data_IF_624812555546
#
_entry.id   IF_624812555546
#
_cell.length_a   1.000
_cell.length_b   1.000
_cell.length_c   1.000
_cell.angle_alpha   90.00
_cell.angle_beta   90.00
_cell.angle_gamma   90.00
#
_symmetry.space_group_name_H-M   'P 1'
#
loop_
_entity.id
_entity.type
_entity.pdbx_description
1 polymer ?
#
# COMPACT_ATOMS: atom_id res chain seq x y z
N UNK A 1 25.63 -4.98 27.71
CA UNK A 1 25.00 -5.13 26.28
C UNK A 1 23.70 -3.99 26.58
N UNK A 2 23.50 -2.92 26.13
CA UNK A 2 22.12 -2.22 26.76
C UNK A 2 21.73 -2.55 25.10
N UNK A 3 21.04 -3.12 25.42
CA UNK A 3 19.63 -2.97 24.05
C UNK A 3 19.14 -1.64 24.17
N UNK A 4 18.71 -0.66 22.85
CA UNK A 4 18.25 -0.11 22.97
C UNK A 4 16.50 0.21 22.90
N UNK A 5 15.97 0.74 24.38
CA UNK A 5 14.90 0.65 24.07
C UNK A 5 14.06 1.34 23.01
N UNK A 6 13.59 0.53 22.12
CA UNK A 6 12.60 1.27 21.07
C UNK A 6 11.71 1.50 21.29
N UNK A 7 11.49 3.56 21.24
CA UNK A 7 10.46 3.96 21.02
C UNK A 7 9.11 3.82 20.32
N UNK A 8 8.16 3.27 21.19
CA UNK A 8 6.89 2.74 20.16
C UNK A 8 6.10 3.37 19.46
N UNK A 9 6.49 5.05 20.22
CA UNK A 9 5.58 6.36 19.78
C UNK A 9 6.73 7.20 19.05
N UNK A 10 7.61 7.03 18.70
CA UNK A 10 9.18 7.70 17.70
C UNK A 10 7.90 8.07 16.59
N UNK A 11 8.14 8.94 15.86
CA UNK A 11 7.26 9.43 14.14
C UNK A 11 7.59 8.69 13.33
N UNK A 12 7.08 7.72 12.89
CA UNK A 12 6.93 6.84 11.57
C UNK A 12 8.33 7.70 10.47
N UNK A 13 9.38 6.39 10.56
CA UNK A 13 10.20 7.04 9.55
C UNK A 13 9.71 8.09 8.37
N UNK A 14 10.36 9.24 7.86
CA UNK A 14 9.79 10.03 6.90
C UNK A 14 9.34 9.71 5.71
N UNK A 15 10.50 8.61 5.62
CA UNK A 15 10.21 7.16 4.30
C UNK A 15 8.90 6.13 4.19
N UNK A 16 8.27 6.28 5.53
CA UNK A 16 6.78 5.65 5.46
C UNK A 16 5.65 6.73 4.76
N UNK A 17 5.68 7.92 5.13
CA UNK A 17 4.86 8.87 4.31
C UNK A 17 5.12 9.37 3.00
N UNK A 18 5.96 9.28 2.74
CA UNK A 18 6.56 9.88 0.95
C UNK A 18 6.30 8.38 0.54
N UNK A 19 6.64 7.40 0.48
CA UNK A 19 5.71 5.83 0.22
C UNK A 19 4.62 5.92 -0.06
N UNK A 20 3.84 5.85 0.85
CA UNK A 20 2.29 6.64 1.04
C UNK A 20 1.63 7.14 0.39
N UNK A 21 2.73 8.42 0.52
CA UNK A 21 2.01 9.37 -1.30
C UNK A 21 2.51 8.96 -2.39
N UNK A 22 3.62 8.80 -2.77
CA UNK A 22 4.20 7.76 -3.98
C UNK A 22 2.85 6.66 -4.20
N UNK A 23 3.14 6.20 -4.12
CA UNK A 23 2.04 5.05 -4.51
C UNK A 23 0.11 5.62 -4.66
N UNK A 24 0.17 6.16 -3.67
CA UNK A 24 -1.17 6.57 -4.19
C UNK A 24 -1.56 7.66 -4.96
N UNK A 25 -0.38 8.00 -5.85
CA UNK A 25 -0.11 8.85 -6.91
C UNK A 25 -0.34 7.63 -7.61
N UNK A 26 0.52 6.72 -7.48
CA UNK A 26 0.80 5.60 -9.30
C UNK A 26 -0.47 5.25 -9.14
N UNK A 27 -1.08 4.59 -8.15
CA UNK A 27 -2.95 3.82 -7.98
C UNK A 27 -3.92 5.11 -8.74
N UNK A 28 -3.50 6.26 -8.59
CA UNK A 28 -4.83 7.24 -9.09
C UNK A 28 -4.37 7.43 -10.67
N UNK A 29 -2.96 7.56 -11.08
CA UNK A 29 -2.63 7.52 -12.48
C UNK A 29 -3.13 6.34 -13.23
N UNK A 30 -2.62 4.89 -12.77
CA UNK A 30 -2.69 3.32 -13.29
C UNK A 30 -4.33 3.40 -13.47
N UNK A 31 -5.09 3.93 -12.25
CA UNK A 31 -6.78 3.43 -12.18
C UNK A 31 -7.78 4.96 -13.27
N UNK A 32 -7.06 5.60 -13.46
CA UNK A 32 -7.54 6.77 -13.85
C UNK A 32 -9.00 7.57 -13.23
N UNK A 33 -8.68 7.47 -11.66
CA UNK A 33 -9.69 7.88 -10.48
C UNK A 33 -9.41 9.12 -10.40
N UNK A 34 -10.63 10.08 -9.81
CA UNK A 34 -10.25 11.52 -9.21
C UNK A 34 -9.75 11.00 -8.52
N UNK A 35 -9.11 12.84 -7.87
CA UNK A 35 -8.85 13.02 -6.35
C UNK A 35 -9.64 12.95 -5.43
N UNK A 36 -11.54 12.89 -5.37
CA UNK A 36 -12.35 12.69 -4.32
C UNK A 36 -12.35 10.95 -4.03
N UNK A 37 -11.85 10.32 -4.88
CA UNK A 37 -11.80 9.05 -4.47
C UNK A 37 -10.83 8.73 -3.40
N UNK A 38 -10.79 8.32 -2.57
CA UNK A 38 -10.53 7.60 -1.18
C UNK A 38 -9.63 6.30 -1.80
N UNK A 39 -8.28 7.25 -1.75
CA UNK A 39 -7.15 5.82 -1.61
C UNK A 39 -6.45 5.46 -0.24
N UNK A 40 -6.35 4.65 -0.02
CA UNK A 40 -5.65 3.86 1.30
C UNK A 40 -4.80 2.56 1.05
N UNK A 41 -3.60 3.33 1.84
CA UNK A 41 -2.14 2.23 1.16
C UNK A 41 -2.00 1.62 2.53
N UNK A 42 -2.13 0.23 3.28
CA UNK A 42 -1.84 0.00 4.65
C UNK A 42 -0.32 -0.84 4.32
N UNK A 43 0.48 -0.68 4.92
CA UNK A 43 1.45 -1.92 5.63
C UNK A 43 1.06 -2.97 6.02
N UNK A 44 1.09 -4.06 6.35
CA UNK A 44 0.56 -5.26 6.97
C UNK A 44 1.88 -6.17 6.94
N UNK A 45 2.07 -6.91 7.84
CA UNK A 45 2.99 -8.23 8.26
C UNK A 45 2.40 -9.47 7.37
N UNK A 46 3.48 -10.05 6.78
CA UNK A 46 2.98 -11.29 5.98
C UNK A 46 2.64 -12.21 6.96
N UNK A 47 1.93 -12.78 7.48
CA UNK A 47 2.03 -14.56 7.92
C UNK A 47 2.56 -15.72 7.08
N UNK A 48 2.43 -15.33 6.04
CA UNK A 48 2.68 -16.91 5.03
C UNK A 48 4.33 -17.04 5.08
N UNK A 49 4.44 -18.53 5.02
CA UNK A 49 5.51 -19.25 4.61
C UNK A 49 5.85 -18.87 3.36
N UNK A 50 7.10 -18.31 3.34
CA UNK A 50 7.90 -17.71 2.04
C UNK A 50 7.82 -16.71 1.86
N UNK A 51 6.64 -16.13 1.90
CA UNK A 51 6.84 -14.35 2.07
C UNK A 51 7.73 -13.68 2.59
N UNK A 52 8.19 -12.37 1.89
CA UNK A 52 8.52 -11.42 2.77
C UNK A 52 7.59 -10.71 4.00
N UNK A 53 8.13 -10.44 5.20
CA UNK A 53 7.61 -10.29 6.23
C UNK A 53 6.92 -9.23 6.15
N UNK A 54 6.37 -8.72 5.22
CA UNK A 54 5.40 -7.34 4.70
C UNK A 54 5.12 -7.38 3.54
N UNK A 55 3.68 -6.70 3.35
CA UNK A 55 3.01 -6.78 2.23
C UNK A 55 1.93 -4.96 2.21
N UNK A 56 2.40 -4.35 1.07
CA UNK A 56 1.23 -3.64 1.03
C UNK A 56 -0.02 -3.83 0.38
N UNK A 57 -1.20 -3.17 0.85
CA UNK A 57 -2.26 -3.33 0.70
C UNK A 57 -2.99 -2.09 0.71
N UNK A 58 -3.63 -1.90 -0.66
CA UNK A 58 -3.92 -0.87 -1.37
C UNK A 58 -5.62 -0.80 -1.43
N UNK A 59 -6.61 0.29 -0.98
CA UNK A 59 -7.99 0.28 -0.86
C UNK A 59 -8.13 1.57 -1.60
N UNK A 60 -9.10 0.88 -2.90
CA UNK A 60 -9.78 2.25 -3.58
C UNK A 60 -11.22 2.22 -2.85
N UNK A 61 -11.83 3.66 -2.90
CA UNK A 61 -13.29 3.73 -2.39
C UNK A 61 -13.90 4.38 -3.52
N UNK A 62 -14.34 4.16 -4.59
CA UNK A 62 -15.27 5.04 -5.26
C UNK A 62 -16.52 5.90 -5.09
N UNK A 63 -17.28 5.46 -4.02
CA UNK A 63 -18.40 5.22 -3.78
C UNK A 63 -19.16 4.14 -2.73
N UNK A 64 -20.05 3.88 -1.94
CA UNK A 64 -20.28 3.17 -0.88
C UNK A 64 -20.45 1.73 -1.63
N UNK A 65 -20.88 1.53 -2.45
CA UNK A 65 -20.86 -0.26 -3.41
C UNK A 65 -19.95 -0.17 -4.53
N UNK A 66 -19.03 0.86 -4.41
CA UNK A 66 -17.67 0.76 -5.40
C UNK A 66 -16.70 0.44 -4.51
N UNK A 67 -16.11 -0.54 -4.23
CA UNK A 67 -14.45 -0.88 -3.42
C UNK A 67 -14.25 -1.69 -4.29
N UNK A 68 -12.81 -1.21 -4.24
CA UNK A 68 -12.00 -2.21 -4.82
C UNK A 68 -10.52 -2.63 -4.36
N UNK A 69 -9.78 -3.72 -4.19
CA UNK A 69 -8.93 -3.59 -3.19
C UNK A 69 -7.42 -4.54 -4.14
N UNK A 70 -6.34 -4.30 -3.63
CA UNK A 70 -5.33 -5.14 -4.23
C UNK A 70 -3.58 -5.13 -3.15
N UNK A 71 -3.51 -6.46 -3.19
CA UNK A 71 -2.24 -6.42 -2.00
C UNK A 71 -0.88 -6.86 -3.44
N UNK A 72 0.24 -6.06 -2.56
CA UNK A 72 1.48 -6.19 -3.46
C UNK A 72 2.13 -7.17 -2.03
N UNK A 73 2.89 -8.09 -2.14
CA UNK A 73 3.57 -8.82 -1.16
C UNK A 73 4.80 -8.02 -0.72
N UNK A 74 5.31 -6.87 -0.72
CA UNK A 74 6.52 -6.00 -0.83
C UNK A 74 5.90 -4.68 0.42
N UNK A 75 7.16 -4.78 1.01
CA UNK A 75 7.07 -3.55 1.91
C UNK A 75 6.70 -2.09 1.39
N UNK A 76 5.90 -0.99 2.08
CA UNK A 76 5.49 0.10 0.78
C UNK A 76 7.02 0.93 0.52
N UNK A 77 8.16 0.69 0.73
CA UNK A 77 9.59 1.00 0.74
C UNK A 77 9.88 0.71 -0.84
N UNK A 78 9.77 -0.80 -1.04
CA UNK A 78 10.00 -1.47 -1.97
C UNK A 78 9.34 -1.20 -2.98
N UNK A 79 7.96 -1.23 -2.89
CA UNK A 79 6.88 -0.83 -4.00
C UNK A 79 7.53 0.19 -5.03
N UNK A 80 7.08 -0.06 -6.28
CA UNK A 80 7.45 0.68 -7.70
C UNK A 80 6.24 0.66 -8.28
N UNK A 81 6.75 1.60 -9.53
CA UNK A 81 5.10 1.99 -10.40
C UNK A 81 4.97 0.90 -11.16
N UNK A 82 5.86 -0.11 -11.25
CA UNK A 82 5.17 -1.32 -12.30
C UNK A 82 4.55 -2.46 -11.19
N UNK A 83 4.64 -2.46 -9.76
CA UNK A 83 3.88 -2.98 -9.27
C UNK A 83 2.45 -2.81 -8.74
N UNK A 84 2.75 -1.30 -9.19
CA UNK A 84 1.24 -1.07 -8.64
C UNK A 84 0.60 -0.95 -10.04
N UNK A 85 1.51 -1.08 -10.85
CA UNK A 85 -0.03 -1.20 -12.41
C UNK A 85 -0.35 -2.66 -12.85
N UNK A 86 0.40 -3.27 -12.33
CA UNK A 86 0.31 -4.98 -11.85
C UNK A 86 -0.90 -5.06 -11.24
N UNK A 87 -0.56 -4.57 -10.18
CA UNK A 87 -1.88 -4.97 -9.06
C UNK A 87 -3.21 -4.19 -9.47
N UNK A 88 -3.10 -2.97 -10.31
CA UNK A 88 -4.49 -2.31 -10.47
C UNK A 88 -4.93 -3.13 -11.32
N UNK A 89 -4.33 -3.48 -11.84
CA UNK A 89 -5.06 -4.69 -13.37
C UNK A 89 -6.07 -5.88 -12.72
N UNK A 90 -5.62 -6.19 -11.64
CA UNK A 90 -6.03 -7.53 -10.49
C UNK A 90 -7.34 -6.83 -10.04
N UNK A 91 -7.45 -5.37 -9.78
CA UNK A 91 -8.62 -4.88 -9.07
C UNK A 91 -10.34 -4.97 -10.22
N UNK A 92 -9.71 -4.98 -11.50
CA UNK A 92 -11.19 -5.35 -12.38
C UNK A 92 -11.55 -6.51 -12.59
N UNK A 93 -10.71 -7.40 -11.92
CA UNK A 93 -11.29 -9.09 -11.83
C UNK A 93 -11.99 -9.58 -10.98
N UNK A 94 -12.35 -9.01 -10.11
CA UNK A 94 -13.33 -8.84 -8.52
C UNK A 94 -14.46 -8.67 -8.49
N UNK A 95 -15.07 -8.98 -9.85
CA UNK A 95 -16.84 -8.36 -10.49
C UNK A 95 -17.49 -9.29 -10.60
#
# INVERSE_FOLDING_TARGET
MSSAFVNPLAPKKPDVIESARRIKSWTRTCLKIDDATIVSVNELACHLPGCPPKETVILVMAGPNDTGQFSIHKAMADVTLEDVSLGATDVQDDG
#
